data_IF_907189915560
#
_entry.id   IF_907189915560
#
_cell.length_a   1.000
_cell.length_b   1.000
_cell.length_c   1.000
_cell.angle_alpha   90.00
_cell.angle_beta   90.00
_cell.angle_gamma   90.00
#
_symmetry.space_group_name_H-M   'P 1'
#
loop_
_entity.id
_entity.type
_entity.pdbx_description
1 polymer ?
#
# COMPACT_ATOMS: atom_id res chain seq x y z
N UNK A 1 23.27 26.55 -21.44
CA UNK A 1 23.51 25.18 -21.63
C UNK A 1 22.31 24.15 -20.67
N UNK A 2 21.01 24.41 -21.31
CA UNK A 2 19.99 24.22 -20.28
C UNK A 2 19.80 22.76 -20.59
N UNK A 3 20.62 21.74 -20.74
CA UNK A 3 21.16 20.52 -20.39
C UNK A 3 19.92 19.72 -20.42
N UNK A 4 19.09 19.03 -20.63
CA UNK A 4 17.23 18.48 -20.36
C UNK A 4 16.54 18.98 -19.51
N UNK A 5 15.87 19.53 -20.65
CA UNK A 5 14.62 20.30 -20.15
C UNK A 5 13.62 19.61 -19.76
N UNK A 6 12.74 19.24 -18.67
CA UNK A 6 12.10 18.67 -17.82
C UNK A 6 10.95 17.87 -18.65
N UNK A 7 10.71 18.69 -19.73
CA UNK A 7 9.85 17.94 -21.15
C UNK A 7 10.89 16.67 -21.81
N UNK A 8 11.87 16.60 -21.91
CA UNK A 8 12.34 15.60 -22.70
C UNK A 8 12.29 14.03 -21.51
N UNK A 9 12.61 14.21 -19.95
CA UNK A 9 12.60 12.96 -19.54
C UNK A 9 11.37 12.67 -19.46
N UNK A 10 10.01 13.31 -19.57
CA UNK A 10 8.39 13.11 -19.77
C UNK A 10 8.26 12.38 -21.25
N UNK A 11 8.78 12.77 -22.22
CA UNK A 11 8.82 12.02 -23.44
C UNK A 11 9.52 11.00 -23.47
N UNK A 12 10.71 10.56 -23.00
CA UNK A 12 11.53 9.27 -22.65
C UNK A 12 11.08 8.29 -21.19
N UNK A 13 10.30 8.80 -20.44
CA UNK A 13 9.21 8.25 -19.72
C UNK A 13 8.11 7.17 -20.36
N UNK A 14 7.60 8.08 -21.35
CA UNK A 14 6.52 7.81 -22.09
C UNK A 14 7.19 6.50 -22.97
N UNK A 15 7.92 6.85 -23.82
CA UNK A 15 8.59 5.81 -24.78
C UNK A 15 9.12 4.72 -23.84
N UNK A 16 9.61 4.94 -22.80
CA UNK A 16 9.90 3.36 -22.00
C UNK A 16 8.73 2.87 -21.72
N UNK A 17 7.39 3.03 -20.85
CA UNK A 17 6.23 2.53 -20.65
C UNK A 17 5.72 2.11 -22.09
N UNK A 18 5.92 2.57 -23.52
CA UNK A 18 5.46 2.09 -24.22
C UNK A 18 6.16 0.92 -24.75
N UNK A 19 7.68 0.95 -24.52
CA UNK A 19 8.58 -0.16 -24.94
C UNK A 19 8.30 -1.59 -23.81
N UNK A 20 7.99 -0.99 -23.15
CA UNK A 20 8.03 -2.13 -21.71
C UNK A 20 6.97 -2.66 -21.32
N UNK A 21 6.22 -1.77 -21.59
CA UNK A 21 4.23 -1.89 -21.14
C UNK A 21 4.31 -2.03 -19.72
N UNK A 22 3.12 -1.45 -19.56
CA UNK A 22 2.21 -1.30 -18.39
C UNK A 22 2.42 -2.35 -17.53
N UNK A 23 2.41 -3.58 -17.86
CA UNK A 23 2.59 -4.58 -17.29
C UNK A 23 3.76 -5.34 -16.40
N UNK A 24 5.15 -5.38 -17.39
CA UNK A 24 6.49 -5.53 -16.85
C UNK A 24 6.91 -4.45 -16.37
N UNK A 25 6.25 -3.23 -15.73
CA UNK A 25 7.07 -2.63 -15.02
C UNK A 25 6.30 -2.44 -14.06
N UNK A 26 4.95 -2.75 -13.65
CA UNK A 26 4.39 -2.80 -12.74
C UNK A 26 4.51 -3.81 -11.61
N UNK A 27 5.02 -5.03 -12.52
CA UNK A 27 5.87 -6.07 -11.81
C UNK A 27 6.84 -5.76 -11.20
N UNK A 28 7.98 -5.32 -12.40
CA UNK A 28 9.41 -5.00 -11.54
C UNK A 28 9.21 -3.76 -10.50
N UNK A 29 8.56 -2.92 -10.24
CA UNK A 29 8.83 -2.22 -9.81
C UNK A 29 7.47 -2.46 -8.26
N UNK A 30 7.09 -3.81 -8.59
CA UNK A 30 6.31 -4.30 -6.89
C UNK A 30 7.61 -4.97 -6.56
N UNK A 31 8.93 -5.42 -6.84
CA UNK A 31 9.44 -6.65 -6.18
C UNK A 31 10.52 -5.40 -6.05
N UNK A 32 11.27 -4.50 -6.59
CA UNK A 32 11.68 -3.66 -6.50
C UNK A 32 11.24 -2.58 -4.80
N UNK A 33 9.98 -2.36 -5.50
CA UNK A 33 9.16 -1.79 -3.62
C UNK A 33 9.15 -2.58 -2.71
N UNK A 34 9.39 -4.05 -2.47
CA UNK A 34 9.10 -4.62 -1.31
C UNK A 34 10.54 -4.94 -0.88
N UNK A 35 11.90 -5.04 -1.57
CA UNK A 35 13.45 -5.27 -1.50
C UNK A 35 13.43 -3.95 -0.72
N UNK A 36 12.84 -2.19 -1.06
CA UNK A 36 13.19 -1.09 -0.74
C UNK A 36 12.86 -0.98 0.76
N UNK A 37 10.99 -1.74 0.94
CA UNK A 37 10.66 -2.14 1.72
C UNK A 37 11.26 -2.69 3.07
N UNK A 38 11.65 -3.77 2.97
CA UNK A 38 12.18 -4.74 3.77
C UNK A 38 14.09 -4.00 4.40
N UNK A 39 14.10 -3.47 3.19
CA UNK A 39 15.34 -2.66 3.40
C UNK A 39 14.89 -1.91 4.83
N UNK A 40 14.48 -0.92 4.59
CA UNK A 40 13.53 0.27 5.06
C UNK A 40 13.57 -0.24 6.43
N UNK A 41 12.50 -1.42 6.62
CA UNK A 41 11.82 -1.77 7.86
C UNK A 41 13.39 -2.46 8.88
N UNK A 42 13.94 -3.28 7.98
CA UNK A 42 15.82 -3.60 8.63
C UNK A 42 16.03 -2.51 9.18
N UNK A 43 16.14 -1.78 8.88
CA UNK A 43 17.40 -0.48 9.51
C UNK A 43 16.42 0.32 10.34
N UNK A 44 15.09 0.47 10.01
CA UNK A 44 14.03 0.86 11.06
C UNK A 44 13.80 0.00 12.81
N UNK A 45 14.02 -1.00 12.55
CA UNK A 45 14.01 -2.03 13.78
C UNK A 45 15.20 -1.74 14.32
N UNK A 46 16.21 -1.94 14.09
CA UNK A 46 18.03 -1.30 14.24
C UNK A 46 17.87 -0.40 15.46
N UNK A 47 16.40 0.78 14.90
CA UNK A 47 16.93 2.14 15.98
C UNK A 47 15.69 2.20 16.70
N UNK A 48 14.41 1.38 17.07
CA UNK A 48 13.34 1.22 17.87
C UNK A 48 12.51 -0.22 17.74
N UNK A 49 11.67 -0.40 19.05
CA UNK A 49 11.38 -1.92 18.99
C UNK A 49 9.91 -1.09 18.89
N UNK A 50 9.41 -2.05 18.27
CA UNK A 50 7.80 -1.41 18.55
C UNK A 50 7.48 -1.09 16.98
N UNK A 51 5.96 -1.86 16.14
CA UNK A 51 5.65 -2.72 15.07
C UNK A 51 4.62 -1.59 14.04
N UNK A 52 5.73 -1.73 13.19
CA UNK A 52 4.62 -0.89 11.66
C UNK A 52 4.77 -1.88 10.40
N UNK A 53 3.40 -1.82 10.09
CA UNK A 53 2.78 -2.09 8.43
C UNK A 53 2.99 -3.89 8.60
N UNK A 54 1.61 -4.38 9.32
CA UNK A 54 0.87 -5.61 8.02
C UNK A 54 -0.03 -3.70 7.96
N UNK A 55 -0.22 -4.40 5.90
CA UNK A 55 -1.28 -4.10 5.70
C UNK A 55 -2.67 -4.93 6.16
N UNK A 56 -3.14 -3.73 6.85
CA UNK A 56 -4.54 -4.23 7.66
C UNK A 56 -5.06 -3.94 6.22
N UNK A 57 -5.56 -5.23 5.52
CA UNK A 57 -7.08 -5.31 4.53
C UNK A 57 -7.98 -5.20 5.69
N UNK A 58 -9.10 -4.68 5.41
CA UNK A 58 -10.15 -3.62 5.47
C UNK A 58 -11.01 -4.43 6.69
N UNK A 59 -10.43 -4.75 8.05
CA UNK A 59 -11.01 -5.33 9.07
C UNK A 59 -12.45 -5.35 8.88
N UNK A 60 -13.74 -6.69 7.96
CA UNK A 60 -14.91 -6.26 8.48
C UNK A 60 -15.05 -5.90 9.51
N UNK A 61 -15.37 -4.93 10.06
CA UNK A 61 -16.25 -4.29 11.11
C UNK A 61 -17.62 -5.31 11.90
N UNK A 62 -16.91 -5.65 12.66
CA UNK A 62 -17.87 -6.93 13.40
C UNK A 62 -19.09 -5.43 13.95
N UNK A 63 -19.75 -6.02 13.20
CA UNK A 63 -21.59 -4.90 13.30
C UNK A 63 -21.78 -5.07 15.01
N UNK A 64 -20.86 -4.25 15.81
CA UNK A 64 -21.55 -4.21 16.83
C UNK A 64 -22.39 -3.40 17.01
N UNK A 65 -23.78 -3.82 16.45
CA UNK A 65 -24.79 -3.16 17.41
C UNK A 65 -25.26 -3.18 18.23
N UNK A 66 -24.57 -2.71 19.39
CA UNK A 66 -25.53 -1.90 20.42
C UNK A 66 -26.46 -1.42 20.47
N UNK A 67 -27.11 -1.28 21.64
CA UNK A 67 -28.25 -2.30 22.27
C UNK A 67 -29.67 -1.98 22.18
N UNK A 68 -30.45 -3.02 21.86
CA UNK A 68 -31.84 -2.78 22.78
C UNK A 68 -32.43 -3.82 23.69
N UNK A 69 -32.93 -2.96 24.58
CA UNK A 69 -33.60 -4.02 25.26
C UNK A 69 -34.92 -4.62 25.01
N UNK A 70 -35.60 -5.83 26.04
CA UNK A 70 -37.10 -6.00 25.74
C UNK A 70 -36.94 -7.17 24.83
N UNK A 71 -37.36 -8.49 25.54
CA UNK A 71 -37.48 -9.23 24.70
C UNK A 71 -37.39 -11.08 25.86
N UNK A 72 -38.39 -9.69 27.68
CA UNK A 72 -38.70 -10.84 28.70
C UNK A 72 -39.73 -9.85 28.81
N UNK A 73 -40.91 -10.04 28.87
CA UNK A 73 -42.56 -10.97 29.75
C UNK A 73 -43.20 -11.38 28.88
N UNK A 74 -43.85 -12.45 29.01
CA UNK A 74 -45.60 -12.50 28.89
C UNK A 74 -46.01 -13.72 27.69
N UNK A 75 -46.54 -14.59 28.17
CA UNK A 75 -47.38 -15.85 27.63
C UNK A 75 -46.47 -17.21 27.47
N UNK A 76 -46.46 -17.66 28.73
CA UNK A 76 -47.15 -19.06 28.85
C UNK A 76 -46.94 -19.26 30.31
#
# INVERSE_FOLDING_TARGET
MGSLSIWHWIIVLAVVLLLFGRGKISDLMGDVAKGIKSFKKGLAEDETPAPAATPEAPRPIPHQASPAPEAEKKAV
#
